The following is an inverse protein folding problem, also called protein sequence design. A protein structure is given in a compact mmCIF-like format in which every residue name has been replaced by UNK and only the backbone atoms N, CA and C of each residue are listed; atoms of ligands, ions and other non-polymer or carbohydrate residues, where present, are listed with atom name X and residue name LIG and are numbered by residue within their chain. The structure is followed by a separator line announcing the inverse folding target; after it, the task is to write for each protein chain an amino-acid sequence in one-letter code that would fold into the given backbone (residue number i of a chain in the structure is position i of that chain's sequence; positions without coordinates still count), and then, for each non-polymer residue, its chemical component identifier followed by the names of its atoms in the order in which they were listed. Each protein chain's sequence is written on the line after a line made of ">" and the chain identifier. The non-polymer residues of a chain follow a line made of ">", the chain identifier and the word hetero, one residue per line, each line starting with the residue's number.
data_IF_781778676589
#
_entry.id   IF_781778676589
#
_cell.length_a   1.000
_cell.length_b   1.000
_cell.length_c   1.000
_cell.angle_alpha   90.00
_cell.angle_beta   90.00
_cell.angle_gamma   90.00
#
_symmetry.space_group_name_H-M   'P 1'
#
loop_
_entity.id
_entity.type
_entity.pdbx_description
1 polymer ?
#
# COMPACT_ATOMS: atom_id res chain seq x y z
N UNK A 1 -27.19 20.36 -4.87
CA UNK A 1 -25.91 19.88 -4.09
C UNK A 1 -25.92 17.97 -3.29
N UNK A 2 -25.75 16.97 -4.39
CA UNK A 2 -26.05 15.66 -4.23
C UNK A 2 -25.39 15.11 -3.16
N UNK A 3 -26.42 14.58 -1.87
CA UNK A 3 -25.61 13.82 -0.67
C UNK A 3 -24.94 13.01 -1.00
N UNK A 4 -24.55 12.23 -2.37
CA UNK A 4 -23.67 11.15 -2.30
C UNK A 4 -22.05 11.53 -3.03
N UNK A 5 -22.15 12.89 -3.42
CA UNK A 5 -20.76 13.28 -4.16
C UNK A 5 -20.04 13.69 -2.25
N UNK A 6 -21.15 14.48 -1.07
CA UNK A 6 -20.11 14.69 0.30
C UNK A 6 -19.52 13.19 0.51
N UNK A 7 -20.56 11.93 0.42
CA UNK A 7 -19.93 10.59 0.81
C UNK A 7 -18.85 10.45 0.19
N UNK A 8 -18.60 10.31 -1.19
CA UNK A 8 -17.72 9.97 -1.74
C UNK A 8 -16.53 10.60 -1.28
N UNK A 9 -15.94 12.11 -1.62
CA UNK A 9 -15.38 12.49 -0.81
C UNK A 9 -14.61 12.70 0.33
N UNK A 10 -15.59 12.65 1.15
CA UNK A 10 -15.43 11.73 2.92
C UNK A 10 -14.48 10.48 2.64
N UNK A 11 -14.91 9.95 1.94
CA UNK A 11 -13.93 8.50 2.14
C UNK A 11 -12.99 8.66 1.32
N UNK A 12 -12.98 8.84 0.41
CA UNK A 12 -11.71 9.00 -0.61
C UNK A 12 -10.54 9.69 0.52
N UNK A 13 -10.92 10.90 1.58
CA UNK A 13 -10.13 11.21 2.32
C UNK A 13 -9.92 10.90 3.31
N UNK A 14 -10.25 10.16 3.95
CA UNK A 14 -10.15 8.77 4.86
C UNK A 14 -9.26 8.18 4.87
N UNK A 15 -9.20 7.32 2.94
CA UNK A 15 -8.46 6.57 2.76
C UNK A 15 -7.06 7.18 1.79
N UNK A 16 -6.60 8.96 2.92
CA UNK A 16 -5.61 9.14 2.54
C UNK A 16 -5.38 9.79 1.49
N UNK A 17 -6.33 9.89 0.56
CA UNK A 17 -6.37 11.22 -0.52
C UNK A 17 -5.95 12.80 0.09
N UNK A 18 -5.01 12.76 -0.09
CA UNK A 18 -4.44 14.59 0.33
C UNK A 18 -5.86 15.63 -0.26
N UNK A 19 -6.10 15.24 -1.22
CA UNK A 19 -7.05 16.19 -2.54
C UNK A 19 -7.78 15.29 -3.34
N UNK A 20 -9.21 15.41 -3.03
CA UNK A 20 -9.98 14.97 -4.23
C UNK A 20 -10.83 15.94 -4.78
N UNK A 21 -10.12 16.07 -6.17
CA UNK A 21 -10.82 17.11 -7.22
C UNK A 21 -12.46 16.85 -7.48
N UNK A 22 -13.36 17.95 -6.85
CA UNK A 22 -14.59 17.86 -7.58
C UNK A 22 -14.94 18.02 -9.42
N UNK A 23 -15.33 17.51 -9.85
CA UNK A 23 -16.14 17.28 -11.01
C UNK A 23 -16.83 18.63 -11.59
N UNK A 24 -16.61 19.47 -11.02
CA UNK A 24 -17.33 20.93 -10.76
C UNK A 24 -16.28 21.38 -11.48
N UNK A 25 -17.04 22.36 -13.05
CA UNK A 25 -16.49 23.54 -13.83
C UNK A 25 -15.04 23.92 -12.73
N UNK A 26 -13.61 23.29 -13.24
CA UNK A 26 -12.98 24.25 -11.87
C UNK A 26 -11.66 24.09 -13.41
N UNK A 27 -11.40 25.97 -13.35
CA UNK A 27 -10.48 26.16 -14.00
C UNK A 27 -9.70 25.73 -13.90
N UNK A 28 -8.25 25.41 -15.33
CA UNK A 28 -6.91 24.62 -14.83
C UNK A 28 -6.39 25.41 -14.15
N UNK A 29 -6.30 26.62 -13.99
CA UNK A 29 -5.41 27.73 -13.03
C UNK A 29 -5.49 26.71 -11.53
N UNK A 30 -7.03 26.61 -11.37
CA UNK A 30 -7.33 26.71 -9.52
C UNK A 30 -7.33 25.29 -9.43
N UNK A 31 -6.81 24.51 -10.43
CA UNK A 31 -6.65 23.32 -10.39
C UNK A 31 -5.18 23.01 -9.73
N UNK A 32 -4.50 23.37 -10.82
CA UNK A 32 -2.82 24.04 -10.37
C UNK A 32 -2.41 24.56 -9.03
N UNK A 33 -3.39 25.73 -8.33
CA UNK A 33 -3.15 26.01 -7.33
C UNK A 33 -3.28 25.73 -6.23
N UNK A 34 -4.46 24.50 -6.19
CA UNK A 34 -4.72 23.40 -4.92
C UNK A 34 -3.50 22.52 -5.23
N UNK A 35 -3.17 21.94 -6.61
CA UNK A 35 -2.10 20.77 -6.67
C UNK A 35 -0.70 21.09 -5.81
N UNK A 36 -0.23 22.55 -6.03
CA UNK A 36 0.48 23.62 -5.83
C UNK A 36 0.66 23.56 -4.09
N UNK A 37 -0.38 23.70 -3.84
CA UNK A 37 -0.53 23.98 -1.95
C UNK A 37 -0.41 22.76 -1.22
N UNK A 38 -0.81 21.42 -2.21
CA UNK A 38 -0.71 20.36 -1.40
C UNK A 38 0.79 19.90 -1.88
N UNK A 39 1.68 20.34 -2.46
CA UNK A 39 2.83 19.52 -2.68
C UNK A 39 3.85 20.53 -2.04
N UNK A 40 3.43 21.94 -1.48
CA UNK A 40 4.02 22.64 -0.60
C UNK A 40 3.70 22.13 0.59
N UNK A 41 2.89 21.52 1.17
CA UNK A 41 2.93 21.00 2.42
C UNK A 41 3.88 19.91 2.67
N UNK A 42 4.46 20.21 3.78
CA UNK A 42 5.48 18.99 4.32
C UNK A 42 4.64 17.80 4.35
N UNK A 43 5.34 17.03 3.33
CA UNK A 43 4.77 15.26 3.55
C UNK A 43 4.28 14.97 5.05
N UNK A 44 3.11 14.66 5.31
CA UNK A 44 2.51 14.92 6.72
C UNK A 44 3.64 13.45 7.54
N UNK A 45 4.70 13.73 8.17
CA UNK A 45 5.78 13.17 8.48
C UNK A 45 5.42 11.88 9.51
N UNK A 46 4.51 10.89 8.86
CA UNK A 46 4.59 9.60 9.09
C UNK A 46 5.48 8.34 9.03
N UNK A 47 6.60 9.03 8.23
CA UNK A 47 7.55 8.57 7.67
C UNK A 47 8.98 8.11 8.70
N UNK A 48 8.48 8.74 10.52
CA UNK A 48 9.78 8.08 11.56
C UNK A 48 9.96 6.73 11.76
N UNK A 49 9.02 6.11 10.91
CA UNK A 49 9.02 4.82 11.36
C UNK A 49 10.63 4.05 9.80
N UNK A 50 11.56 3.39 10.18
CA UNK A 50 12.47 3.01 8.91
C UNK A 50 11.75 1.66 8.58
N UNK A 51 11.30 1.94 7.24
CA UNK A 51 10.11 0.79 6.54
C UNK A 51 11.16 -0.56 6.48
N UNK A 52 11.00 -1.07 6.78
CA UNK A 52 11.71 -2.87 6.81
C UNK A 52 12.74 -3.47 5.47
N UNK A 53 13.07 -2.05 4.74
CA UNK A 53 13.94 -2.08 3.33
C UNK A 53 12.95 -3.07 2.43
N UNK A 54 12.56 -3.63 2.44
CA UNK A 54 11.95 -4.67 1.00
C UNK A 54 12.08 -4.09 -0.05
N UNK A 55 12.85 -4.94 -1.21
CA UNK A 55 12.57 -5.03 -2.55
C UNK A 55 11.15 -4.45 -3.42
N UNK A 56 11.12 -4.20 -3.93
CA UNK A 56 9.71 -4.12 -5.05
C UNK A 56 9.38 -5.52 -5.21
N UNK A 57 10.16 -6.39 -5.69
CA UNK A 57 9.84 -8.04 -6.19
C UNK A 57 9.58 -8.75 -4.66
N UNK A 58 10.02 -8.51 -3.28
CA UNK A 58 10.15 -9.01 -2.36
C UNK A 58 8.24 -8.58 -1.61
N UNK A 59 8.43 -6.89 -2.04
CA UNK A 59 7.31 -6.44 -1.37
C UNK A 59 6.18 -7.12 -3.08
N UNK A 60 5.73 -6.96 -3.38
CA UNK A 60 5.06 -7.49 -4.42
C UNK A 60 4.82 -9.18 -4.18
N UNK A 61 5.12 -9.77 -4.31
CA UNK A 61 5.15 -11.17 -3.79
C UNK A 61 4.49 -11.35 -1.99
N UNK A 62 5.00 -10.76 -1.46
CA UNK A 62 4.56 -10.73 0.17
C UNK A 62 3.37 -9.98 0.28
N UNK A 63 2.58 -9.35 -0.69
CA UNK A 63 1.75 -8.67 -1.04
C UNK A 63 0.77 -9.77 -1.47
N UNK A 64 1.04 -10.21 -2.62
CA UNK A 64 0.09 -10.97 -2.94
C UNK A 64 -0.19 -12.07 -2.14
N UNK A 65 0.70 -13.00 -1.85
CA UNK A 65 0.55 -14.12 -0.50
C UNK A 65 -0.10 -13.69 0.75
N UNK A 66 0.06 -12.30 0.97
CA UNK A 66 -0.67 -11.84 2.17
C UNK A 66 -2.38 -11.28 1.58
N UNK A 67 -2.02 -10.86 0.25
CA UNK A 67 -3.57 -10.83 0.16
C UNK A 67 -5.18 -11.58 0.63
N UNK A 68 -6.16 -10.61 0.57
CA UNK A 68 -7.49 -11.69 0.90
C UNK A 68 -7.54 -12.91 -0.14
N UNK A 69 -7.55 -12.78 -1.51
CA UNK A 69 -7.31 -14.08 -2.11
C UNK A 69 -6.41 -15.10 -2.26
N UNK A 70 -5.56 -15.10 -1.16
CA UNK A 70 -4.87 -15.57 -0.36
C UNK A 70 -3.91 -17.11 -1.78
N UNK A 71 -3.42 -16.39 -2.93
CA UNK A 71 -3.17 -17.27 -3.85
C UNK A 71 -2.20 -18.31 -3.68
N UNK A 72 -2.02 -19.36 -3.72
CA UNK A 72 -0.94 -20.24 -3.47
C UNK A 72 0.33 -19.81 -4.15
N UNK A 73 1.63 -20.12 -3.73
CA UNK A 73 2.77 -19.65 -4.38
C UNK A 73 2.92 -20.12 -5.18
N UNK A 74 2.49 -21.17 -6.14
CA UNK A 74 2.49 -21.64 -7.44
C UNK A 74 1.92 -20.92 -8.12
N UNK A 75 0.14 -20.24 -7.83
CA UNK A 75 -0.14 -19.39 -8.27
C UNK A 75 0.15 -17.87 -9.09
N UNK A 76 1.09 -17.74 -6.95
CA UNK A 76 1.74 -16.49 -7.37
C UNK A 76 2.70 -16.75 -8.56
N UNK A 77 3.68 -17.72 -8.84
CA UNK A 77 4.83 -18.04 -9.65
C UNK A 77 4.22 -18.33 -11.35
N UNK A 78 3.06 -18.52 -11.17
CA UNK A 78 2.56 -18.28 -12.97
C UNK A 78 1.61 -17.21 -13.15
N UNK A 79 1.18 -16.48 -12.42
CA UNK A 79 0.76 -14.84 -12.41
C UNK A 79 1.93 -13.95 -12.76
N UNK A 80 3.30 -14.32 -12.09
CA UNK A 80 4.31 -13.49 -11.95
C UNK A 80 5.55 -14.39 -13.02
N UNK A 81 4.87 -14.76 -14.23
CA UNK A 81 6.00 -15.85 -14.73
C UNK A 81 7.62 -16.75 -14.12
N UNK A 82 7.19 -17.12 -12.97
CA UNK A 82 8.38 -17.29 -12.24
C UNK A 82 8.52 -18.62 -11.61
N UNK A 83 9.85 -19.08 -11.61
CA UNK A 83 9.83 -20.80 -10.34
C UNK A 83 9.44 -19.97 -9.18
N UNK A 84 8.84 -21.39 -9.07
CA UNK A 84 8.10 -21.46 -7.14
C UNK A 84 9.12 -21.30 -6.33
N UNK A 85 10.09 -21.65 -6.82
CA UNK A 85 11.58 -21.54 -6.00
C UNK A 85 11.92 -20.40 -5.72
N UNK A 86 12.00 -19.91 -6.93
CA UNK A 86 12.06 -17.66 -6.91
C UNK A 86 11.43 -17.23 -5.99
N UNK A 87 9.40 -17.33 -6.48
CA UNK A 87 8.74 -16.99 -5.15
C UNK A 87 9.14 -17.34 -3.77
N UNK A 88 8.82 -18.56 -3.47
CA UNK A 88 9.50 -19.09 -1.91
C UNK A 88 10.32 -18.27 -1.33
N UNK A 89 11.94 -18.36 -2.45
CA UNK A 89 13.12 -17.17 -1.93
C UNK A 89 12.84 -15.76 -1.56
N UNK A 90 11.99 -15.16 -1.93
CA UNK A 90 11.56 -13.67 -2.22
C UNK A 90 10.61 -13.71 -0.86
N UNK A 91 9.77 -14.52 -0.45
CA UNK A 91 8.96 -14.10 0.86
C UNK A 91 9.98 -14.73 2.32
N UNK A 92 10.73 -15.70 1.99
CA UNK A 92 11.52 -15.92 2.69
C UNK A 92 12.71 -15.00 2.98
N UNK A 93 13.41 -14.05 2.21
CA UNK A 93 14.12 -12.77 2.33
C UNK A 93 13.08 -11.92 2.91
N UNK A 94 11.39 -11.50 2.47
CA UNK A 94 10.74 -10.57 2.67
C UNK A 94 10.21 -10.62 4.13
N UNK A 95 10.12 -11.45 4.75
CA UNK A 95 9.74 -12.18 6.46
C UNK A 95 11.54 -12.32 6.93
N UNK A 96 12.12 -12.03 6.69
CA UNK A 96 13.46 -12.33 7.31
C UNK A 96 13.91 -10.36 7.75
N UNK A 97 14.08 -9.58 6.33
CA UNK A 97 13.83 -8.50 6.83
C UNK A 97 12.96 -7.87 7.31
N UNK A 98 10.81 -8.34 7.38
CA UNK A 98 10.40 -7.65 8.14
C UNK A 98 10.63 -8.29 9.65
N UNK A 99 11.33 -9.70 10.08
CA UNK A 99 11.81 -9.69 11.10
C UNK A 99 12.67 -9.21 12.07
N UNK A 100 13.90 -8.51 11.11
CA UNK A 100 15.15 -7.65 11.18
C UNK A 100 14.72 -6.54 12.05
N UNK A 101 13.62 -5.90 11.68
CA UNK A 101 12.72 -4.98 12.01
C UNK A 101 11.67 -4.74 13.38
N UNK A 102 11.82 -6.24 13.91
CA UNK A 102 10.79 -6.82 14.91
C UNK A 102 9.62 -7.34 14.95
N UNK A 103 9.30 -7.46 13.58
CA UNK A 103 7.73 -7.66 13.00
C UNK A 103 7.54 -8.96 12.73
N UNK A 104 6.42 -9.53 13.63
CA UNK A 104 5.98 -10.90 13.48
C UNK A 104 5.70 -11.42 12.21
N UNK A 105 5.84 -12.16 11.40
CA UNK A 105 5.51 -12.55 10.29
C UNK A 105 5.75 -13.80 9.65
N UNK A 106 5.44 -14.64 10.85
CA UNK A 106 5.34 -16.84 10.77
C UNK A 106 4.18 -17.07 9.87
N UNK A 107 3.04 -16.91 10.35
CA UNK A 107 1.89 -16.93 9.46
C UNK A 107 1.43 -15.79 8.41
N UNK A 108 0.68 -16.22 7.54
CA UNK A 108 0.38 -15.53 6.43
C UNK A 108 -0.13 -14.15 7.33
N UNK A 109 -1.40 -14.60 8.02
CA UNK A 109 -1.89 -13.45 8.86
C UNK A 109 -1.08 -12.40 9.51
N UNK A 110 0.32 -13.05 10.38
CA UNK A 110 1.43 -12.18 10.62
C UNK A 110 2.32 -11.67 9.76
N UNK A 111 2.53 -11.97 8.32
CA UNK A 111 2.99 -11.00 7.47
C UNK A 111 2.09 -10.13 6.95
N UNK A 112 0.57 -10.06 6.69
CA UNK A 112 -0.52 -9.52 6.62
C UNK A 112 -0.44 -8.57 7.38
N UNK A 113 -0.80 -8.31 8.78
CA UNK A 113 -0.05 -7.43 10.28
C UNK A 113 1.25 -6.79 10.07
N UNK A 114 2.02 -7.54 9.71
CA UNK A 114 3.32 -6.57 9.50
C UNK A 114 3.40 -5.75 8.27
N UNK A 115 3.13 -6.30 7.12
CA UNK A 115 3.26 -5.29 6.31
C UNK A 115 2.57 -4.09 6.31
N UNK A 116 1.68 -4.23 7.22
CA UNK A 116 0.16 -3.24 7.43
C UNK A 116 1.16 -2.11 8.31
N UNK A 117 1.58 -2.93 9.79
CA UNK A 117 2.06 -2.21 10.44
C UNK A 117 3.47 -1.58 10.02
N UNK A 118 4.31 -1.61 8.95
CA UNK A 118 5.12 -1.10 8.10
C UNK A 118 4.85 -0.35 6.61
N UNK A 119 3.56 0.07 7.38
CA UNK A 119 3.02 1.10 5.93
C UNK A 119 2.99 -0.04 4.20
N UNK A 120 3.13 -0.60 4.23
CA UNK A 120 3.35 -1.27 2.47
C UNK A 120 1.66 -2.17 2.37
N UNK A 121 0.96 -2.29 2.88
CA UNK A 121 -0.65 -2.13 2.79
C UNK A 121 -1.32 -1.45 3.37
N UNK A 122 -2.52 -1.00 2.73
CA UNK A 122 -3.91 -0.28 3.98
C UNK A 122 -4.95 -1.23 3.49
N UNK A 123 -5.54 -1.04 5.10
CA UNK A 123 -6.34 -1.65 5.20
C UNK A 123 -7.85 -1.83 4.20
N UNK A 124 -8.43 -2.55 3.88
CA UNK A 124 -9.35 -2.97 3.26
C UNK A 124 -10.55 -2.94 4.03
N UNK A 125 -10.99 -1.67 3.68
CA UNK A 125 -12.33 -1.32 4.53
C UNK A 125 -13.45 -2.06 4.16
#
# INVERSE_FOLDING_TARGET
>A
MNSEDTTIESRLRLEGASFVARRTTTTWEQFLGTLRAALASPPSSSNDFPRPGLTDRELQIAALFASRAAPTTQQIAELLALGTGTVRTHLKRARHRLGAHGLVVSSREELRSGLLAAGYLVEEV
#
